data_IF_335059284195
#
_entry.id   IF_335059284195
#
_cell.length_a   1.000
_cell.length_b   1.000
_cell.length_c   1.000
_cell.angle_alpha   90.00
_cell.angle_beta   90.00
_cell.angle_gamma   90.00
#
_symmetry.space_group_name_H-M   'P 1'
#
loop_
_entity.id
_entity.type
_entity.pdbx_description
1 polymer ?
#
# COMPACT_ATOMS: atom_id res chain seq x y z
N UNK A 1 62.10 -23.49 29.89
CA UNK A 1 60.40 -23.21 29.81
C UNK A 1 59.91 -22.16 28.93
N UNK A 2 59.76 -22.23 27.63
CA UNK A 2 59.61 -21.08 26.34
C UNK A 2 58.25 -21.00 26.21
N UNK A 3 57.44 -20.01 27.00
CA UNK A 3 56.07 -20.19 26.32
C UNK A 3 55.55 -19.44 24.76
N UNK A 4 55.11 -20.05 24.45
CA UNK A 4 54.69 -19.51 22.82
C UNK A 4 53.17 -18.80 23.26
N UNK A 5 53.05 -17.00 22.82
CA UNK A 5 51.81 -16.61 22.75
C UNK A 5 50.71 -17.24 21.73
N UNK A 6 49.88 -17.88 22.42
CA UNK A 6 48.84 -18.39 21.05
C UNK A 6 48.24 -16.98 20.72
N UNK A 7 48.04 -16.80 19.68
CA UNK A 7 47.58 -15.28 18.82
C UNK A 7 45.94 -15.69 19.08
N UNK A 8 44.94 -16.00 19.26
CA UNK A 8 43.18 -16.10 19.14
C UNK A 8 42.81 -14.87 18.20
N UNK A 9 43.05 -15.31 16.82
CA UNK A 9 42.41 -14.10 15.88
C UNK A 9 40.83 -14.64 15.93
N UNK A 10 40.33 -13.60 16.68
CA UNK A 10 38.28 -13.52 16.78
C UNK A 10 37.95 -13.22 14.99
N UNK A 11 37.60 -13.90 14.36
CA UNK A 11 36.79 -13.28 13.33
C UNK A 11 35.58 -13.37 13.18
N UNK A 12 35.32 -11.88 13.51
CA UNK A 12 34.02 -11.31 13.52
C UNK A 12 33.32 -11.76 12.01
N UNK A 13 32.76 -12.25 11.96
CA UNK A 13 31.28 -12.79 10.68
C UNK A 13 30.16 -11.78 11.15
N UNK A 14 30.63 -10.78 10.22
CA UNK A 14 29.21 -9.81 10.23
C UNK A 14 28.10 -10.19 9.11
N UNK A 15 27.13 -10.57 9.63
CA UNK A 15 26.42 -11.45 8.85
C UNK A 15 25.72 -10.35 8.76
N UNK A 16 25.23 -9.64 7.33
CA UNK A 16 24.60 -8.97 7.10
C UNK A 16 23.15 -9.30 6.63
N UNK A 17 22.59 -9.09 7.48
CA UNK A 17 20.85 -9.40 7.55
C UNK A 17 20.68 -8.93 5.79
N UNK A 18 20.57 -9.97 5.07
CA UNK A 18 19.70 -9.66 4.21
C UNK A 18 18.17 -9.33 4.26
N UNK A 19 18.18 -8.22 4.13
CA UNK A 19 16.50 -7.27 4.07
C UNK A 19 16.15 -8.19 2.61
N UNK A 20 15.71 -9.73 3.10
CA UNK A 20 14.31 -10.21 1.32
C UNK A 20 13.80 -9.22 1.37
N UNK A 21 13.66 -8.34 0.28
CA UNK A 21 12.59 -7.52 -0.09
C UNK A 21 11.74 -7.98 -0.56
N UNK A 22 10.33 -7.84 -0.16
CA UNK A 22 9.57 -8.95 -0.58
C UNK A 22 8.71 -8.31 -2.00
N UNK A 23 9.33 -8.72 -2.94
CA UNK A 23 8.46 -8.25 -4.30
C UNK A 23 6.98 -8.36 -4.32
N UNK A 24 6.11 -7.44 -4.03
CA UNK A 24 4.73 -7.35 -4.90
C UNK A 24 4.48 -8.21 -5.61
N UNK A 25 3.18 -8.99 -5.37
CA UNK A 25 2.64 -10.49 -5.55
C UNK A 25 1.92 -9.71 -7.48
N UNK A 26 1.93 -10.05 -8.35
CA UNK A 26 1.97 -9.35 -9.92
C UNK A 26 0.77 -8.98 -9.78
N UNK A 27 -0.43 -9.55 -9.06
CA UNK A 27 -1.74 -9.51 -9.17
C UNK A 27 -1.77 -7.96 -8.09
N UNK A 28 -1.60 -8.21 -7.10
CA UNK A 28 -1.22 -6.64 -5.89
C UNK A 28 -0.34 -5.63 -6.91
N UNK A 29 0.62 -5.94 -7.92
CA UNK A 29 1.12 -4.87 -8.90
C UNK A 29 0.12 -4.55 -9.98
N UNK A 30 -0.39 -4.84 -10.35
CA UNK A 30 -1.56 -5.02 -11.68
C UNK A 30 -2.42 -3.85 -10.75
N UNK A 31 -2.78 -4.43 -9.33
CA UNK A 31 -3.72 -3.87 -8.91
C UNK A 31 -3.12 -1.81 -8.50
N UNK A 32 -2.07 -1.84 -8.23
CA UNK A 32 -0.78 -0.64 -7.84
C UNK A 32 -1.14 -0.02 -9.64
N UNK A 33 -0.49 -0.22 -10.40
CA UNK A 33 -0.76 0.57 -11.18
C UNK A 33 -1.94 0.56 -11.90
N UNK A 34 -3.28 0.07 -11.71
CA UNK A 34 -4.75 0.63 -12.23
C UNK A 34 -5.24 1.46 -11.01
N UNK A 35 -4.52 1.59 -10.08
CA UNK A 35 -5.25 2.66 -8.70
C UNK A 35 -4.46 3.76 -9.59
N UNK A 36 -3.05 3.69 -10.06
CA UNK A 36 -2.41 5.07 -10.39
C UNK A 36 -3.18 5.30 -11.30
N UNK A 37 -3.21 3.98 -12.74
CA UNK A 37 -3.99 4.89 -13.87
C UNK A 37 -5.36 5.19 -14.07
N UNK A 38 -6.14 4.70 -12.50
CA UNK A 38 -7.53 5.44 -12.54
C UNK A 38 -8.36 6.31 -12.60
N UNK A 39 -7.31 7.26 -12.71
CA UNK A 39 -8.28 8.78 -12.04
C UNK A 39 -8.72 8.61 -11.12
N UNK A 40 -9.31 9.62 -10.11
CA UNK A 40 -9.91 10.47 -9.30
C UNK A 40 -10.75 9.60 -8.83
N UNK A 41 -10.87 9.12 -7.31
CA UNK A 41 -12.13 8.63 -6.92
C UNK A 41 -13.26 9.32 -6.33
N UNK A 42 -14.22 8.59 -7.28
CA UNK A 42 -15.38 9.63 -6.98
C UNK A 42 -16.48 8.99 -6.80
N UNK A 43 -17.97 10.03 -6.46
CA UNK A 43 -19.45 9.00 -6.02
C UNK A 43 -19.55 7.83 -4.93
N UNK A 44 -19.71 6.88 -5.52
CA UNK A 44 -19.92 5.93 -4.39
C UNK A 44 -18.81 5.15 -4.24
N UNK A 45 -17.25 5.30 -5.39
CA UNK A 45 -15.94 4.43 -4.69
C UNK A 45 -15.87 5.37 -3.71
N UNK A 46 -16.18 6.68 -3.32
CA UNK A 46 -15.32 7.48 -2.68
C UNK A 46 -16.18 7.58 -0.98
N UNK A 47 -15.17 7.12 -0.23
CA UNK A 47 -15.85 6.84 1.32
C UNK A 47 -15.94 8.21 2.02
N UNK A 48 -14.88 8.87 1.92
CA UNK A 48 -14.46 10.31 1.95
C UNK A 48 -13.38 11.01 1.90
N UNK A 49 -14.07 12.22 1.13
CA UNK A 49 -13.01 13.14 0.55
C UNK A 49 -12.21 14.39 1.50
N UNK A 50 -10.94 14.96 1.13
CA UNK A 50 -10.58 16.09 1.36
C UNK A 50 -9.63 15.63 2.60
N UNK A 51 -9.10 15.03 2.42
CA UNK A 51 -8.00 14.59 2.81
C UNK A 51 -6.38 15.07 2.37
N UNK A 52 -5.52 15.57 3.19
CA UNK A 52 -4.29 15.99 2.63
C UNK A 52 -3.05 15.04 3.00
N UNK A 53 -2.45 14.92 1.45
CA UNK A 53 -1.14 14.03 1.85
C UNK A 53 -0.13 15.28 2.26
N UNK A 54 0.03 16.01 1.61
CA UNK A 54 0.99 17.00 2.46
C UNK A 54 0.46 18.48 2.50
N UNK A 55 0.97 19.35 3.48
CA UNK A 55 0.53 20.54 3.89
C UNK A 55 -0.07 21.51 2.32
N UNK A 56 0.68 21.10 1.16
CA UNK A 56 0.74 22.03 -0.10
C UNK A 56 -0.32 21.06 -0.60
N UNK A 57 -0.99 20.18 -0.72
CA UNK A 57 -1.39 18.80 -1.76
C UNK A 57 -3.11 19.78 -1.66
N UNK A 58 -3.84 20.50 -1.14
CA UNK A 58 -5.11 21.27 -1.47
C UNK A 58 -6.11 20.28 -1.07
N UNK A 59 -6.13 19.29 -0.14
CA UNK A 59 -7.52 18.29 0.38
C UNK A 59 -7.98 17.57 -1.18
N UNK A 60 -7.05 16.63 -1.51
CA UNK A 60 -7.52 16.02 -2.80
C UNK A 60 -7.71 14.21 -2.45
N UNK A 61 -7.10 13.73 -1.31
CA UNK A 61 -6.86 12.47 -0.89
C UNK A 61 -8.55 12.15 -0.36
N UNK A 62 -8.50 10.95 -0.86
CA UNK A 62 -9.62 10.16 -0.37
C UNK A 62 -9.26 8.81 0.03
N UNK A 63 -10.30 8.32 0.79
CA UNK A 63 -10.49 7.23 1.24
C UNK A 63 -11.32 6.77 0.22
N UNK A 64 -10.96 5.18 -0.47
CA UNK A 64 -11.32 4.90 -1.77
C UNK A 64 -11.65 3.42 -2.04
N UNK A 65 -12.87 3.05 -2.27
CA UNK A 65 -13.20 1.78 -2.88
C UNK A 65 -12.67 1.16 -4.31
N UNK A 66 -12.57 2.32 -4.80
CA UNK A 66 -12.51 2.18 -6.41
C UNK A 66 -11.66 1.10 -6.85
N UNK A 67 -12.21 -0.02 -7.74
CA UNK A 67 -12.07 -1.72 -8.31
C UNK A 67 -11.37 -2.43 -7.08
N UNK A 68 -12.13 -2.37 -5.47
CA UNK A 68 -11.87 -3.30 -4.90
C UNK A 68 -13.14 -3.49 -4.38
N UNK A 69 -14.01 -5.03 -4.66
CA UNK A 69 -14.85 -6.07 -4.17
C UNK A 69 -15.49 -5.08 -3.11
N UNK A 70 -16.93 -4.90 -3.02
CA UNK A 70 -17.52 -3.82 -1.95
C UNK A 70 -17.99 -4.77 -0.88
N UNK A 71 -17.18 -4.20 0.44
CA UNK A 71 -17.27 -4.29 1.99
C UNK A 71 -15.68 -5.45 2.18
N UNK A 72 -14.77 -4.89 1.59
CA UNK A 72 -13.64 -5.86 1.05
C UNK A 72 -12.31 -5.15 1.94
N UNK A 73 -12.71 -3.66 2.15
CA UNK A 73 -11.22 -2.62 2.68
C UNK A 73 -11.75 -1.64 2.16
N UNK A 74 -10.48 -0.36 1.96
CA UNK A 74 -10.39 0.62 1.29
C UNK A 74 -8.74 1.14 1.15
N UNK A 75 -8.40 1.36 -0.03
CA UNK A 75 -6.98 2.49 -0.37
C UNK A 75 -7.38 4.06 -0.43
N UNK A 76 -5.93 4.28 0.46
CA UNK A 76 -5.59 5.83 0.17
C UNK A 76 -5.20 6.39 -1.56
N UNK A 77 -6.35 7.55 -1.94
CA UNK A 77 -6.04 7.34 -3.81
C UNK A 77 -6.10 9.25 -3.67
N UNK A 78 -5.10 9.63 -4.17
CA UNK A 78 -4.48 10.88 -4.46
C UNK A 78 -5.36 11.77 -5.77
N UNK A 79 -5.31 12.83 -6.87
CA UNK A 79 -6.17 13.37 -7.67
C UNK A 79 -5.01 12.32 -8.64
N UNK A 80 -5.73 12.39 -10.06
CA UNK A 80 -4.63 11.36 -11.35
C UNK A 80 -4.33 10.23 -11.04
N UNK A 81 -3.10 10.66 -10.75
CA UNK A 81 -2.14 9.58 -11.05
C UNK A 81 -1.58 8.77 -9.41
N UNK A 82 -1.94 9.75 -8.32
CA UNK A 82 -1.62 10.00 -7.28
C UNK A 82 -2.08 9.18 -6.37
N UNK A 83 -1.14 8.68 -5.23
CA UNK A 83 -1.81 7.44 -4.44
C UNK A 83 -1.58 8.76 -2.98
N UNK A 84 -0.63 7.67 -1.69
CA UNK A 84 -0.29 8.75 -0.55
C UNK A 84 1.27 8.96 -0.91
N UNK A 85 1.54 9.59 0.07
CA UNK A 85 3.45 9.72 0.75
C UNK A 85 2.77 8.79 1.72
N UNK A 86 4.38 9.01 2.75
CA UNK A 86 4.97 8.21 3.58
C UNK A 86 5.04 8.98 4.55
N UNK A 87 4.16 10.12 5.36
CA UNK A 87 5.03 11.04 6.46
C UNK A 87 5.67 9.94 7.80
N UNK A 88 6.07 10.65 8.85
CA UNK A 88 6.48 9.29 9.24
C UNK A 88 5.76 9.84 10.98
N UNK A 89 5.06 8.71 11.34
CA UNK A 89 4.58 8.60 12.92
C UNK A 89 5.52 8.14 13.60
N UNK A 90 5.66 8.83 14.83
CA UNK A 90 6.79 7.88 15.99
C UNK A 90 5.89 8.21 17.42
N UNK A 91 4.31 8.12 16.85
CA UNK A 91 3.79 7.86 18.39
C UNK A 91 4.14 6.32 18.99
N UNK A 92 3.74 6.53 20.21
CA UNK A 92 4.02 5.18 21.04
C UNK A 92 4.83 4.59 22.35
N UNK A 93 5.26 3.77 22.57
CA UNK A 93 6.28 3.29 23.03
C UNK A 93 7.65 3.51 22.50
N UNK A 94 8.39 4.45 23.53
CA UNK A 94 9.74 5.08 23.38
C UNK A 94 10.76 4.74 23.86
N UNK A 95 10.45 3.62 24.63
CA UNK A 95 12.05 3.02 25.93
C UNK A 95 13.31 2.52 25.01
N UNK A 96 12.46 2.09 23.43
CA UNK A 96 13.57 1.45 22.56
C UNK A 96 13.88 1.75 21.13
N UNK A 97 14.74 1.78 20.69
CA UNK A 97 14.96 2.46 19.51
C UNK A 97 16.32 3.07 18.76
N UNK A 98 16.55 3.63 17.60
CA UNK A 98 17.77 4.05 17.41
C UNK A 98 18.02 5.40 17.53
N UNK A 99 17.20 6.24 17.47
CA UNK A 99 16.93 7.96 18.30
C UNK A 99 16.42 8.61 16.80
N UNK A 100 16.31 7.73 15.31
CA UNK A 100 15.65 8.76 14.46
C UNK A 100 14.78 9.30 14.60
N UNK A 101 13.67 8.56 16.14
CA UNK A 101 12.05 9.40 16.02
C UNK A 101 12.61 11.14 16.98
N UNK A 102 13.67 11.10 17.43
CA UNK A 102 14.34 12.03 18.44
C UNK A 102 13.93 13.39 17.83
N UNK A 103 14.02 13.10 16.00
CA UNK A 103 13.94 14.59 15.44
C UNK A 103 12.64 14.85 15.26
N UNK A 104 11.22 13.88 15.24
CA UNK A 104 10.26 14.63 15.62
C UNK A 104 9.61 15.97 17.02
N UNK A 105 8.92 16.28 15.92
CA UNK A 105 8.36 17.42 17.17
C UNK A 105 7.16 17.15 17.47
N UNK A 106 6.42 16.40 16.85
CA UNK A 106 5.12 15.65 17.06
C UNK A 106 5.15 14.32 17.69
N UNK A 107 5.73 13.91 18.29
CA UNK A 107 5.94 12.21 19.27
C UNK A 107 4.78 12.80 20.46
N UNK A 108 4.08 11.58 21.03
CA UNK A 108 2.81 11.40 21.80
C UNK A 108 3.65 10.01 22.09
N UNK A 109 3.48 9.97 23.64
CA UNK A 109 3.66 8.52 24.20
C UNK A 109 2.39 7.33 24.07
N UNK A 110 1.82 7.56 23.31
CA UNK A 110 0.72 6.30 22.90
C UNK A 110 0.51 6.24 21.69
N UNK A 111 -0.22 4.95 20.78
CA UNK A 111 -0.37 5.20 19.55
C UNK A 111 -2.09 5.10 20.04
N UNK A 112 -3.02 5.79 19.22
CA UNK A 112 -4.55 5.03 19.08
C UNK A 112 -5.11 3.57 20.27
N UNK A 113 -4.41 2.36 19.27
CA UNK A 113 -4.81 1.34 19.99
C UNK A 113 -3.84 0.71 21.09
N UNK A 114 -2.89 1.68 21.48
CA UNK A 114 -1.55 0.88 22.53
C UNK A 114 -2.29 0.64 23.91
N UNK A 115 -2.97 1.11 25.16
CA UNK A 115 -3.35 1.16 25.71
C UNK A 115 -4.52 -0.03 26.05
N UNK A 116 -5.05 -0.18 25.31
CA UNK A 116 -6.61 -1.19 25.38
C UNK A 116 -6.30 -2.44 24.80
N UNK A 117 -5.48 -2.33 23.52
CA UNK A 117 -6.01 -3.25 22.63
C UNK A 117 -4.63 -4.21 23.14
N UNK A 118 -3.38 -4.20 22.98
CA UNK A 118 -1.95 -4.39 23.63
C UNK A 118 -1.35 -4.60 24.84
N UNK A 119 -2.33 -4.35 25.96
CA UNK A 119 -2.16 -4.87 27.06
C UNK A 119 -2.40 -5.82 27.16
N UNK A 120 -3.38 -6.91 26.90
CA UNK A 120 -3.85 -8.33 26.87
C UNK A 120 -2.65 -9.00 26.57
N UNK A 121 -1.47 -8.73 25.37
CA UNK A 121 -0.79 -9.16 25.28
C UNK A 121 1.13 -8.82 25.75
N UNK A 122 0.62 -8.61 26.73
CA UNK A 122 1.98 -7.97 27.60
C UNK A 122 3.05 -6.94 27.39
N UNK A 123 2.31 -5.90 26.03
CA UNK A 123 2.85 -4.55 25.95
C UNK A 123 2.12 -3.56 26.34
N UNK A 124 2.71 -2.18 26.38
CA UNK A 124 2.21 -1.60 26.84
C UNK A 124 1.23 -0.31 25.54
N UNK A 125 2.35 -0.25 24.07
CA UNK A 125 1.90 -0.05 23.21
C UNK A 125 3.07 -0.49 21.85
N UNK A 126 2.21 -0.12 20.79
CA UNK A 126 3.52 0.10 19.49
C UNK A 126 4.91 0.78 20.04
N UNK A 127 5.27 0.18 18.90
CA UNK A 127 7.36 1.24 19.05
C UNK A 127 7.44 1.36 17.64
N UNK A 128 7.35 2.70 17.52
CA UNK A 128 7.23 3.02 16.31
C UNK A 128 9.15 2.77 15.22
N UNK A 129 10.07 2.34 16.62
CA UNK A 129 11.48 1.76 15.69
C UNK A 129 11.10 0.11 15.63
N UNK A 130 10.02 -0.29 16.08
CA UNK A 130 10.18 -1.66 15.87
C UNK A 130 8.80 -2.46 15.46
N UNK A 131 7.46 -1.62 15.25
CA UNK A 131 6.16 -2.34 14.80
C UNK A 131 6.06 -1.15 13.69
N UNK A 132 5.89 -2.01 12.53
CA UNK A 132 5.53 -1.74 11.30
C UNK A 132 3.65 -1.44 11.72
N UNK A 133 3.68 0.03 11.57
CA UNK A 133 2.34 0.19 11.57
C UNK A 133 2.10 1.61 10.65
N UNK A 134 0.87 1.55 10.38
CA UNK A 134 0.27 3.00 9.83
C UNK A 134 -0.95 3.49 10.60
N UNK A 135 -1.17 5.03 10.08
CA UNK A 135 -1.66 5.67 10.65
C UNK A 135 -3.60 6.03 9.88
N UNK A 136 -4.04 5.33 10.04
CA UNK A 136 -5.55 5.81 8.95
C UNK A 136 -7.12 6.05 10.12
N UNK A 137 -7.74 6.91 9.26
CA UNK A 137 -8.46 7.56 9.94
C UNK A 137 -8.39 8.83 10.55
N UNK A 138 -9.25 9.84 10.53
CA UNK A 138 -9.14 10.76 11.24
C UNK A 138 -10.31 11.73 12.03
N UNK A 139 -9.81 12.04 13.43
CA UNK A 139 -10.48 12.27 14.81
C UNK A 139 -10.43 13.91 14.79
N UNK A 140 -11.34 13.85 15.66
CA UNK A 140 -10.90 15.32 16.60
C UNK A 140 -11.98 16.24 15.70
N UNK A 141 -11.30 17.94 16.28
CA UNK A 141 -12.21 19.09 15.29
C UNK A 141 -12.05 19.28 14.06
N UNK A 142 -11.29 18.62 13.22
CA UNK A 142 -11.07 18.68 11.74
C UNK A 142 -12.31 18.26 11.06
N UNK A 143 -12.28 18.65 10.17
CA UNK A 143 -13.52 18.48 8.79
C UNK A 143 -12.42 18.47 7.45
N UNK A 144 -12.87 17.39 6.59
CA UNK A 144 -13.42 15.47 7.12
C UNK A 144 -13.27 15.20 7.87
N UNK A 145 -13.62 14.64 8.77
CA UNK A 145 -12.93 13.20 9.63
C UNK A 145 -13.78 12.14 8.89
N UNK A 146 -12.58 10.76 9.77
CA UNK A 146 -13.37 9.36 8.88
C UNK A 146 -12.92 8.40 10.17
N UNK A 147 -13.71 7.58 10.20
CA UNK A 147 -13.29 6.25 10.93
C UNK A 147 -13.92 4.90 10.22
N UNK A 148 -12.10 3.90 9.81
CA UNK A 148 -11.84 3.37 8.72
C UNK A 148 -13.21 2.21 9.89
N UNK A 149 -13.33 2.18 11.21
CA UNK A 149 -14.61 1.17 11.75
C UNK A 149 -15.60 0.87 11.09
N UNK A 150 -16.41 1.95 10.46
CA UNK A 150 -17.52 2.16 9.84
C UNK A 150 -17.54 1.66 8.81
N UNK A 151 -16.72 1.29 7.89
CA UNK A 151 -16.27 0.22 6.62
C UNK A 151 -16.16 -1.29 7.02
N UNK A 152 -15.61 -1.61 8.11
CA UNK A 152 -15.70 -2.95 9.02
C UNK A 152 -14.06 -3.22 9.04
N UNK A 153 -13.05 -1.74 8.97
CA UNK A 153 -11.74 -2.50 9.51
C UNK A 153 -11.65 -2.27 10.77
N UNK A 154 -11.10 -3.52 11.66
CA UNK A 154 -11.16 -3.40 12.66
C UNK A 154 -9.94 -3.13 13.57
N UNK A 155 -9.76 -2.34 14.61
CA UNK A 155 -8.16 -2.07 15.16
C UNK A 155 -7.03 -2.66 15.25
N UNK A 156 -6.03 -2.64 14.71
CA UNK A 156 -4.77 -3.52 14.77
C UNK A 156 -5.40 -4.35 13.20
N UNK A 157 -5.73 -4.26 12.65
CA UNK A 157 -5.69 -5.02 11.14
C UNK A 157 -4.69 -4.92 10.43
N UNK A 158 -4.52 -5.84 9.66
CA UNK A 158 -3.02 -5.65 9.07
C UNK A 158 -3.25 -4.93 7.52
N UNK A 159 -2.11 -4.13 6.94
CA UNK A 159 -2.10 -3.53 6.45
C UNK A 159 -1.29 -3.37 5.20
N UNK A 160 -1.87 -3.64 4.21
CA UNK A 160 -0.55 -4.28 3.18
C UNK A 160 -0.06 -2.80 2.37
N UNK A 161 1.13 -2.47 2.34
CA UNK A 161 1.49 -1.28 2.04
C UNK A 161 2.60 -1.90 0.62
N UNK A 162 2.36 -0.99 -0.65
CA UNK A 162 3.08 -1.28 -1.46
C UNK A 162 3.68 0.17 -1.82
N UNK A 163 5.70 -0.02 -1.52
CA UNK A 163 6.80 1.03 -1.28
C UNK A 163 7.84 0.62 -2.14
N UNK A 164 8.06 1.39 -2.64
CA UNK A 164 9.55 0.83 -3.63
C UNK A 164 9.28 -0.47 -4.62
N UNK A 165 8.25 -0.28 -4.84
CA UNK A 165 8.27 -1.92 -5.78
C UNK A 165 7.97 -3.30 -4.68
N UNK A 166 7.84 -2.99 -3.55
CA UNK A 166 8.02 -4.22 -2.35
C UNK A 166 6.59 -3.85 -1.93
N UNK A 167 6.04 -5.28 -1.21
CA UNK A 167 5.41 -5.46 -0.80
C UNK A 167 5.45 -5.49 1.23
N UNK A 168 5.32 -4.42 2.14
CA UNK A 168 5.78 -4.09 3.35
C UNK A 168 3.75 -4.41 3.71
N UNK A 169 3.96 -5.33 4.67
CA UNK A 169 3.04 -5.40 5.77
C UNK A 169 3.15 -4.93 7.09
N UNK A 170 2.14 -4.07 7.61
CA UNK A 170 2.23 -3.51 8.62
C UNK A 170 0.75 -3.69 9.64
N UNK A 171 0.24 -2.54 10.57
CA UNK A 171 -1.39 -2.77 11.22
C UNK A 171 -1.61 -1.25 11.04
N UNK A 172 -3.53 -1.20 11.16
CA UNK A 172 -3.49 -0.19 11.31
C UNK A 172 -2.93 0.40 12.66
N UNK A 173 -2.15 0.83 13.06
CA UNK A 173 -1.78 1.37 14.51
C UNK A 173 -2.01 2.60 15.09
N UNK A 174 -2.81 3.28 14.38
CA UNK A 174 -2.91 4.97 14.87
C UNK A 174 -3.78 5.82 13.82
N UNK A 175 -4.33 6.39 14.50
CA UNK A 175 -5.46 7.41 13.55
C UNK A 175 -4.81 9.17 13.64
N UNK A 176 -4.76 9.91 12.53
CA UNK A 176 -4.50 11.20 12.81
C UNK A 176 -5.63 12.04 13.37
N UNK A 177 -4.94 12.98 14.12
CA UNK A 177 -5.53 13.22 15.51
C UNK A 177 -5.52 15.29 14.87
N UNK A 178 -5.94 15.94 16.40
CA UNK A 178 -6.00 17.56 15.81
C UNK A 178 -4.57 18.79 15.79
N UNK A 179 -3.46 17.79 15.43
CA UNK A 179 -1.93 18.00 15.75
C UNK A 179 -1.75 19.12 14.57
N UNK A 180 -2.07 19.28 12.88
CA UNK A 180 -1.41 19.52 11.78
C UNK A 180 -2.76 20.78 11.76
N UNK A 181 -2.95 21.89 10.60
CA UNK A 181 -3.73 22.97 10.13
C UNK A 181 -4.90 21.98 9.27
N UNK A 182 -4.46 20.70 8.66
CA UNK A 182 -5.07 19.87 7.92
C UNK A 182 -5.52 18.64 8.69
N UNK A 183 -6.65 17.72 7.87
CA UNK A 183 -6.85 16.57 8.05
C UNK A 183 -5.23 15.73 7.42
N UNK A 184 -5.08 15.46 7.94
CA UNK A 184 -3.42 14.81 6.81
C UNK A 184 -3.90 13.20 7.21
N UNK A 185 -3.18 12.42 6.08
CA UNK A 185 -3.00 10.73 5.44
C UNK A 185 -2.02 11.01 5.24
N UNK A 186 -1.49 9.41 4.62
CA UNK A 186 -0.36 8.69 4.52
C UNK A 186 1.20 8.74 5.38
N UNK A 187 0.43 8.68 6.65
CA UNK A 187 1.92 8.28 8.04
C UNK A 187 1.60 7.09 7.65
N UNK A 188 2.50 6.76 8.26
CA UNK A 188 3.66 5.29 8.88
C UNK A 188 4.67 5.65 9.91
N UNK A 189 4.68 4.29 10.55
CA UNK A 189 5.74 4.04 11.84
C UNK A 189 7.21 4.24 10.88
N UNK A 190 8.22 4.68 11.85
CA UNK A 190 9.62 4.87 11.70
C UNK A 190 9.91 3.36 10.57
N UNK A 191 10.21 2.80 11.29
CA UNK A 191 9.97 0.77 10.99
C UNK A 191 9.46 0.58 9.60
N UNK A 192 8.01 0.56 8.97
CA UNK A 192 7.84 0.44 7.91
C UNK A 192 8.30 1.31 7.09
N UNK A 193 8.39 2.70 7.33
CA UNK A 193 9.36 3.71 6.43
C UNK A 193 10.65 3.30 6.19
N UNK A 194 11.64 2.69 6.86
CA UNK A 194 12.73 2.28 7.10
C UNK A 194 13.04 0.88 6.16
N UNK A 195 11.45 0.18 6.19
CA UNK A 195 11.50 -1.28 5.39
C UNK A 195 11.43 -0.78 3.69
N UNK A 196 10.95 0.22 3.48
CA UNK A 196 10.47 0.89 2.09
C UNK A 196 11.83 1.68 1.82
N UNK A 197 11.98 2.24 2.31
CA UNK A 197 13.23 3.61 1.75
C UNK A 197 14.59 3.64 2.53
N UNK A 198 14.80 2.46 3.53
CA UNK A 198 16.00 2.42 4.24
C UNK A 198 16.17 3.13 5.38
N UNK A 199 17.60 3.41 6.03
CA UNK A 199 17.78 4.07 7.30
C UNK A 199 18.35 5.76 7.28
N UNK A 200 17.87 6.17 6.13
CA UNK A 200 17.43 7.88 5.56
C UNK A 200 16.38 8.40 6.00
N UNK A 201 15.66 7.83 6.33
CA UNK A 201 14.16 8.00 7.10
C UNK A 201 14.53 8.06 8.35
N UNK A 202 13.78 9.24 8.46
CA UNK A 202 13.88 9.72 10.17
C UNK A 202 12.43 10.64 10.61
N UNK A 203 12.04 11.10 11.63
CA UNK A 203 10.83 11.59 12.37
C UNK A 203 10.36 12.97 11.65
N UNK A 204 11.51 13.76 11.08
CA UNK A 204 11.08 14.35 10.25
C UNK A 204 11.32 14.77 8.70
N UNK A 205 11.70 13.54 8.24
CA UNK A 205 12.15 13.00 6.93
C UNK A 205 11.48 11.50 6.63
N UNK A 206 10.22 12.03 6.22
CA UNK A 206 9.69 10.73 5.17
C UNK A 206 9.81 10.70 3.75
N UNK A 207 8.78 10.30 3.11
CA UNK A 207 8.89 9.94 1.42
C UNK A 207 7.82 10.82 1.17
N UNK A 208 8.11 12.07 0.15
CA UNK A 208 7.12 13.06 -0.23
C UNK A 208 6.02 12.98 -1.63
N UNK A 209 6.98 11.82 -2.05
CA UNK A 209 6.73 10.81 -3.60
C UNK A 209 4.95 10.65 -3.44
N UNK A 210 4.22 10.44 -3.70
CA UNK A 210 2.79 10.39 -3.84
C UNK A 210 2.45 8.93 -4.32
N UNK A 211 3.46 8.31 -3.84
CA UNK A 211 3.29 6.94 -4.44
C UNK A 211 3.07 5.50 -4.23
N UNK A 212 2.85 5.90 -2.86
CA UNK A 212 2.36 4.65 -1.78
C UNK A 212 1.81 4.04 -1.73
N UNK A 213 1.40 2.57 -1.66
CA UNK A 213 -0.47 2.79 -1.64
C UNK A 213 -0.71 1.99 -0.59
N UNK A 214 -1.57 2.26 0.49
CA UNK A 214 -2.11 1.69 1.76
C UNK A 214 -3.75 1.18 1.39
N UNK A 215 -3.35 -0.24 1.80
CA UNK A 215 -4.50 -1.20 1.51
C UNK A 215 -5.13 -1.44 2.76
N UNK A 216 -6.20 -1.26 3.37
CA UNK A 216 -6.49 -1.68 4.61
C UNK A 216 -7.61 -2.45 4.77
N UNK A 217 -7.83 -3.98 5.19
CA UNK A 217 -8.62 -5.25 4.72
C UNK A 217 -10.07 -4.88 6.37
N UNK A 218 -10.74 -4.65 5.29
CA UNK A 218 -11.90 -5.05 6.08
C UNK A 218 -12.13 -6.33 6.80
N UNK A 219 -12.80 -6.90 7.99
CA UNK A 219 -13.26 -7.87 8.55
C UNK A 219 -12.32 -8.23 9.36
N UNK A 220 -13.11 -9.39 10.53
CA UNK A 220 -12.35 -9.84 11.60
C UNK A 220 -11.27 -10.88 11.21
N UNK A 221 -10.61 -11.12 10.19
CA UNK A 221 -9.97 -11.97 9.26
C UNK A 221 -8.71 -11.08 9.28
N UNK A 222 -8.63 -9.59 9.49
CA UNK A 222 -7.47 -8.59 9.16
C UNK A 222 -7.00 -8.91 10.00
N UNK A 223 -7.76 -9.11 11.59
CA UNK A 223 -7.14 -8.70 12.63
C UNK A 223 -5.59 -9.88 12.98
N UNK A 224 -4.48 -9.65 13.13
CA UNK A 224 -3.23 -10.78 13.16
C UNK A 224 -3.69 -11.74 14.51
N UNK A 225 -3.73 -12.94 13.77
CA UNK A 225 -4.49 -13.54 14.99
C UNK A 225 -2.92 -14.21 15.90
N UNK A 226 -1.33 -14.08 15.35
CA UNK A 226 -0.79 -14.50 15.88
C UNK A 226 0.80 -13.49 15.60
N UNK A 227 -0.10 -12.80 15.93
CA UNK A 227 1.38 -11.05 16.06
C UNK A 227 2.15 -11.58 17.20
N UNK A 228 3.69 -11.41 16.69
CA UNK A 228 4.36 -10.94 18.06
C UNK A 228 4.88 -9.98 18.19
N UNK A 229 3.30 -9.50 19.00
CA UNK A 229 3.44 -7.89 19.71
C UNK A 229 4.35 -7.61 20.98
N UNK A 230 5.42 -8.41 21.30
CA UNK A 230 6.34 -8.26 22.37
C UNK A 230 7.94 -8.42 21.45
N UNK A 231 7.22 -8.45 20.04
CA UNK A 231 9.05 -8.55 18.94
C UNK A 231 10.00 -7.87 19.73
N UNK A 232 11.40 -8.50 19.52
CA UNK A 232 12.52 -7.10 20.00
C UNK A 232 13.19 -6.36 18.25
N UNK A 233 12.08 -6.89 17.48
CA UNK A 233 13.17 -5.85 16.34
C UNK A 233 11.77 -6.14 14.96
N UNK A 234 11.94 -5.37 14.18
CA UNK A 234 10.98 -5.17 12.77
C UNK A 234 10.41 -6.77 12.04
N UNK A 235 11.97 -7.41 12.35
CA UNK A 235 12.16 -8.60 11.39
C UNK A 235 10.91 -9.56 12.05
N UNK A 236 11.54 -9.94 13.56
CA UNK A 236 10.40 -10.33 14.30
C UNK A 236 8.68 -10.23 14.31
N UNK A 237 8.83 -9.19 14.23
CA UNK A 237 7.27 -8.54 14.28
C UNK A 237 6.75 -9.31 12.98
N UNK A 238 7.12 -8.35 11.85
CA UNK A 238 6.74 -8.66 10.62
C UNK A 238 6.39 -9.76 9.83
N UNK A 239 7.53 -11.05 9.90
CA UNK A 239 7.54 -12.33 10.01
C UNK A 239 6.26 -12.88 10.65
N UNK A 240 5.58 -12.61 11.65
CA UNK A 240 4.71 -12.65 12.66
C UNK A 240 3.45 -12.76 12.19
N UNK A 241 3.46 -11.63 10.99
CA UNK A 241 1.84 -11.62 10.36
C UNK A 241 2.10 -11.20 8.99
N UNK A 242 3.23 -11.69 7.93
CA UNK A 242 3.25 -11.72 6.94
C UNK A 242 2.48 -13.16 6.19
N UNK A 243 2.30 -14.19 7.04
CA UNK A 243 1.73 -15.47 6.39
C UNK A 243 0.12 -15.39 6.71
N UNK A 244 -0.19 -14.32 7.07
CA UNK A 244 -1.48 -13.80 7.19
C UNK A 244 -2.15 -12.42 6.08
N UNK A 245 -1.40 -11.52 6.11
CA UNK A 245 -1.13 -10.74 4.98
C UNK A 245 -1.25 -11.24 3.36
N UNK A 246 -0.46 -12.75 3.40
CA UNK A 246 -0.18 -13.39 2.00
C UNK A 246 -1.68 -13.62 1.73
N UNK A 247 -2.69 -14.39 3.05
CA UNK A 247 -3.17 -15.03 2.50
C UNK A 247 -4.70 -13.85 2.09
N UNK A 248 -4.55 -12.72 3.18
CA UNK A 248 -5.51 -11.50 2.99
C UNK A 248 -5.15 -10.93 0.93
N UNK A 249 -4.01 -10.74 1.07
CA UNK A 249 -3.72 -10.08 -0.70
C UNK A 249 -3.87 -11.44 -1.50
N UNK A 250 -3.81 -12.67 -1.48
CA UNK A 250 -3.72 -13.47 -1.80
C UNK A 250 -5.54 -13.90 -2.08
N UNK A 251 -6.31 -13.92 -1.02
CA UNK A 251 -7.54 -14.20 -1.49
C UNK A 251 -8.60 -12.23 -2.23
N UNK A 252 -8.08 -11.36 -2.27
CA UNK A 252 -8.45 -10.58 -2.33
C UNK A 252 -7.82 -9.87 -4.10
N UNK A 253 -6.74 -10.10 -4.89
CA UNK A 253 -6.52 -10.10 -5.85
C UNK A 253 -5.77 -11.53 -6.13
N UNK A 254 -5.75 -12.68 -5.42
CA UNK A 254 -5.38 -13.59 -6.15
C UNK A 254 -6.19 -14.38 -7.26
N UNK A 255 -5.92 -15.19 -8.88
CA UNK A 255 -6.21 -15.77 -9.59
C UNK A 255 -7.51 -16.23 -9.05
N UNK A 256 -8.73 -16.28 -9.09
CA UNK A 256 -9.78 -17.36 -8.52
C UNK A 256 -10.19 -18.12 -9.65
N UNK A 257 -9.60 -18.19 -10.73
CA UNK A 257 -9.41 -19.26 -11.99
C UNK A 257 -9.18 -20.83 -11.67
N UNK A 258 -8.26 -21.11 -10.35
CA UNK A 258 -8.69 -22.32 -9.41
C UNK A 258 -9.44 -22.75 -8.75
N UNK A 259 -10.33 -22.25 -8.35
CA UNK A 259 -11.44 -22.45 -7.36
C UNK A 259 -12.65 -23.48 -7.41
N UNK A 260 -12.78 -23.26 -9.00
CA UNK A 260 -14.06 -24.27 -9.17
C UNK A 260 -13.64 -25.96 -10.03
N UNK A 261 -12.58 -26.22 -8.68
CA UNK A 261 -12.56 -27.88 -9.44
C UNK A 261 -12.72 -28.51 -9.12
N UNK A 262 -14.45 -28.45 -7.76
CA UNK A 262 -14.93 -29.26 -6.95
C UNK A 262 -15.89 -30.20 -7.70
N UNK A 263 -15.59 -31.49 -7.68
CA UNK A 263 -16.06 -32.76 -7.92
C UNK A 263 -17.53 -32.82 -7.02
N UNK A 264 -18.97 -32.52 -8.28
CA UNK A 264 -20.16 -32.91 -8.11
C UNK A 264 -20.48 -34.12 -8.57
N UNK A 265 -20.95 -35.79 -7.77
CA UNK A 265 -21.10 -36.93 -8.26
C UNK A 265 -22.56 -37.16 -8.18
N UNK A 266 -23.46 -36.37 -8.67
CA UNK A 266 -24.89 -37.19 -9.15
C UNK A 266 -25.83 -36.11 -9.84
N UNK A 267 -25.51 -36.09 -11.50
CA UNK A 267 -27.09 -36.28 -11.44
C UNK A 267 -27.05 -37.03 -13.39
N UNK A 268 -27.59 -37.92 -13.65
CA UNK A 268 -27.65 -38.41 -14.69
C UNK A 268 -28.56 -38.02 -15.31
N UNK A 269 -28.44 -37.81 -16.93
CA UNK A 269 -29.43 -37.95 -17.96
C UNK A 269 -28.93 -37.78 -19.03
N UNK A 270 -29.15 -38.88 -20.09
CA UNK A 270 -29.30 -38.88 -21.40
C UNK A 270 -28.69 -37.76 -22.68
N UNK A 271 -28.45 -38.55 -23.13
CA UNK A 271 -27.97 -38.09 -24.82
C UNK A 271 -29.34 -38.20 -25.77
N UNK A 272 -29.52 -37.35 -27.07
CA UNK A 272 -28.75 -38.36 -28.00
C UNK A 272 -28.18 -37.06 -29.14
N UNK A 273 -27.66 -37.88 -29.48
CA UNK A 273 -26.75 -37.47 -30.89
C UNK A 273 -27.30 -37.78 -32.21
N UNK A 274 -27.19 -36.67 -33.59
CA UNK A 274 -27.21 -36.84 -35.03
C UNK A 274 -28.33 -35.97 -35.42
N UNK A 275 -27.93 -35.04 -36.40
CA UNK A 275 -26.75 -35.41 -37.68
C UNK A 275 -26.78 -34.35 -38.18
N UNK A 276 -25.39 -34.58 -38.84
CA UNK A 276 -24.61 -33.14 -39.99
C UNK A 276 -25.73 -32.94 -41.08
N UNK A 277 -25.66 -31.86 -41.67
CA UNK A 277 -26.03 -31.60 -43.15
C UNK A 277 -25.78 -30.34 -44.19
N UNK A 278 -23.93 -30.22 -44.66
CA UNK A 278 -24.20 -28.75 -45.25
C UNK A 278 -25.32 -28.84 -46.26
N UNK A 279 -25.25 -26.94 -46.47
CA UNK A 279 -25.02 -26.79 -48.41
C UNK A 279 -25.40 -25.72 -48.58
N UNK A 280 -24.15 -24.91 -48.78
CA UNK A 280 -24.07 -23.60 -49.69
C UNK A 280 -25.51 -23.12 -50.57
N UNK A 281 -25.19 -21.77 -50.82
CA UNK A 281 -26.12 -21.38 -51.78
C UNK A 281 -25.82 -19.94 -51.87
N UNK A 282 -25.02 -19.40 -52.77
CA UNK A 282 -25.26 -17.66 -53.06
C UNK A 282 -26.58 -17.03 -53.33
N UNK A 283 -26.82 -15.60 -53.48
CA UNK A 283 -27.46 -15.30 -54.27
C UNK A 283 -27.20 -13.49 -54.19
N UNK A 284 -26.96 -12.86 -55.44
CA UNK A 284 -26.77 -11.23 -54.98
C UNK A 284 -28.20 -10.85 -55.32
N UNK A 285 -28.18 -9.23 -54.90
CA UNK A 285 -28.39 -8.42 -55.96
C UNK A 285 -28.90 -7.06 -55.29
N UNK A 286 -28.28 -5.79 -55.69
CA UNK A 286 -27.98 -4.80 -55.86
C UNK A 286 -29.30 -4.12 -55.57
N UNK A 287 -29.39 -2.53 -54.75
CA UNK A 287 -30.30 -1.42 -54.75
C UNK A 287 -29.64 0.32 -54.42
N UNK A 288 -28.86 0.70 -54.98
CA UNK A 288 -28.44 1.74 -55.52
C UNK A 288 -29.57 3.22 -55.00
N UNK A 289 -28.86 3.93 -53.85
CA UNK A 289 -28.59 5.55 -54.16
C UNK A 289 -28.65 6.40 -53.54
N UNK A 290 -27.31 7.21 -53.66
CA UNK A 290 -27.56 9.04 -53.55
C UNK A 290 -27.53 9.66 -52.19
N UNK A 291 -27.12 10.73 -51.40
CA UNK A 291 -26.39 11.69 -52.28
C UNK A 291 -25.61 12.70 -51.60
N UNK A 292 -24.47 12.74 -51.74
CA UNK A 292 -23.75 14.29 -51.71
C UNK A 292 -23.12 14.62 -49.97
N UNK A 293 -22.19 15.41 -49.96
CA UNK A 293 -21.06 15.68 -50.59
C UNK A 293 -20.34 16.90 -49.81
N UNK A 294 -19.74 16.64 -49.67
CA UNK A 294 -18.12 17.80 -49.61
C UNK A 294 -17.76 18.38 -48.43
N UNK A 295 -16.58 17.70 -48.03
CA UNK A 295 -15.10 18.70 -47.52
C UNK A 295 -15.20 19.94 -46.91
N UNK A 296 -14.77 20.32 -45.90
CA UNK A 296 -13.51 20.75 -45.55
C UNK A 296 -13.15 21.00 -44.37
N UNK A 297 -12.06 20.89 -43.65
CA UNK A 297 -10.41 21.28 -44.24
C UNK A 297 -9.87 21.89 -42.63
N UNK A 298 -8.86 21.35 -42.78
CA UNK A 298 -8.14 21.92 -41.44
C UNK A 298 -7.85 21.42 -40.19
N UNK A 299 -7.28 21.21 -38.95
CA UNK A 299 -5.28 21.80 -39.00
C UNK A 299 -5.04 20.49 -37.93
N UNK A 300 -4.33 19.78 -38.62
CA UNK A 300 -3.17 19.04 -37.64
C UNK A 300 -2.42 20.03 -36.97
N UNK A 301 -2.06 19.94 -35.79
CA UNK A 301 -0.84 21.05 -35.09
C UNK A 301 -0.28 20.20 -33.86
N UNK A 302 1.20 19.64 -34.69
CA UNK A 302 2.09 19.33 -34.34
C UNK A 302 2.96 19.56 -32.87
N UNK A 303 2.75 19.90 -31.66
CA UNK A 303 3.78 20.47 -31.01
C UNK A 303 5.20 19.85 -30.63
N UNK A 304 6.18 20.05 -30.27
CA UNK A 304 7.39 19.29 -31.01
C UNK A 304 7.77 19.09 -29.05
N UNK A 305 8.32 17.90 -28.62
CA UNK A 305 8.68 17.69 -27.59
C UNK A 305 10.26 18.08 -27.24
N UNK A 306 10.36 19.59 -26.45
CA UNK A 306 11.82 19.90 -26.15
C UNK A 306 11.93 18.63 -25.12
N UNK A 307 13.36 18.48 -25.81
CA UNK A 307 14.40 17.87 -25.11
C UNK A 307 15.08 18.45 -23.89
N UNK A 308 15.13 18.63 -22.96
CA UNK A 308 16.08 18.66 -21.99
C UNK A 308 16.86 17.71 -21.53
N UNK A 309 18.49 17.71 -22.16
CA UNK A 309 19.36 17.38 -21.50
C UNK A 309 20.28 18.14 -20.91
N UNK A 310 20.26 17.87 -19.61
CA UNK A 310 20.70 18.62 -18.64
C UNK A 310 21.96 17.74 -18.57
N UNK A 311 23.41 18.67 -18.67
CA UNK A 311 24.32 18.33 -18.60
C UNK A 311 25.35 18.53 -17.34
N UNK A 312 25.68 17.18 -16.58
CA UNK A 312 26.32 17.51 -15.52
C UNK A 312 27.72 17.95 -15.88
N UNK A 313 28.36 19.03 -15.14
CA UNK A 313 29.37 19.56 -14.95
C UNK A 313 30.41 19.21 -13.98
N UNK A 314 30.80 18.49 -13.75
CA UNK A 314 32.10 17.83 -12.66
C UNK A 314 32.82 19.29 -12.66
N UNK A 315 33.24 20.00 -11.64
CA UNK A 315 34.15 20.63 -11.19
C UNK A 315 34.77 20.25 -9.87
N UNK A 316 35.89 19.83 -9.96
CA UNK A 316 37.06 19.65 -9.08
C UNK A 316 38.17 20.23 -9.09
N UNK A 317 38.10 21.29 -7.79
CA UNK A 317 39.34 22.25 -7.63
C UNK A 317 39.06 22.06 -5.98
N UNK A 318 40.37 21.23 -5.54
CA UNK A 318 41.94 21.64 -5.30
C UNK A 318 41.41 22.99 -4.14
N UNK A 319 41.42 22.89 -2.88
CA UNK A 319 42.12 23.60 -2.26
C UNK A 319 42.31 22.48 -0.75
#
# INVERSE_FOLDING_TARGET
MRHRPVLVAITATLFASQITTKQAPSALRAFYNKARSGGDCTGADALQTGFYNTEWSGGHTTYCTKYLPTGKGFYLKGPGSDLANMDIDCDGEQSRGDGRCKSSTDTQGQTRWGLKHLEKHGVRDLNANLHPYVVLGNEGGYSPTFDPRTVGVEPLSIVAVVCADELVYGVWGDTNGDDNEHPMVGEASLALATACYGPSISGNSGHDEADVLYIAFAGKEAVPARAKWDADSYEAFEESITAQGDQLVSQLFGDRSTATGGSDPHHTSAAPIDSDSDSDSDDDDDGSSKHSDKSDGARRSTIPRLCHTILVALIALVC
#
